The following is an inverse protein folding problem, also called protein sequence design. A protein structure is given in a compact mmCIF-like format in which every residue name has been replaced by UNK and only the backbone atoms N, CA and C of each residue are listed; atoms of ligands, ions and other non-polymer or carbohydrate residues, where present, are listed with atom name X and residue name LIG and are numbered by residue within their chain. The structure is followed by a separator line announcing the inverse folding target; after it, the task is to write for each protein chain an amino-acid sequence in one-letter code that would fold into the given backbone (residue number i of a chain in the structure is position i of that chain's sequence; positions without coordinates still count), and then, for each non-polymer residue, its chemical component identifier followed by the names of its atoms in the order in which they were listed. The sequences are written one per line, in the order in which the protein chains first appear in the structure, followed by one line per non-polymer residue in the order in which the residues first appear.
data_IF_564075613787
#
_entry.id   IF_564075613787
#
_cell.length_a   1.000
_cell.length_b   1.000
_cell.length_c   1.000
_cell.angle_alpha   90.00
_cell.angle_beta   90.00
_cell.angle_gamma   90.00
#
_symmetry.space_group_name_H-M   'P 1'
#
loop_
_entity.id
_entity.type
_entity.pdbx_description
1 polymer ?
#
# COMPACT_ATOMS: atom_id res chain seq x y z
N UNK A 1 -18.99 21.27 -12.00
CA UNK A 1 -19.87 20.51 -11.71
C UNK A 1 -20.11 19.28 -11.03
N UNK A 2 -19.68 18.52 -11.60
CA UNK A 2 -19.94 16.60 -11.59
C UNK A 2 -19.02 16.88 -11.13
N UNK A 3 -17.92 16.99 -11.18
CA UNK A 3 -16.93 16.70 -10.75
C UNK A 3 -16.87 17.03 -9.43
N UNK A 4 -17.75 17.33 -8.26
CA UNK A 4 -17.39 16.99 -7.20
C UNK A 4 -18.16 16.12 -6.57
N UNK A 5 -18.41 15.30 -7.08
CA UNK A 5 -19.48 13.89 -6.66
C UNK A 5 -17.91 12.89 -6.60
N UNK A 6 -17.06 13.08 -7.06
CA UNK A 6 -15.71 12.44 -7.66
C UNK A 6 -14.99 12.31 -6.01
N UNK A 7 -15.04 13.47 -5.15
CA UNK A 7 -14.63 13.58 -4.01
C UNK A 7 -14.92 12.59 -2.87
N UNK A 8 -15.90 12.31 -3.06
CA UNK A 8 -16.56 11.53 -2.45
C UNK A 8 -16.09 9.87 -2.82
N UNK A 9 -15.75 9.38 -3.49
CA UNK A 9 -15.52 7.99 -3.37
C UNK A 9 -14.11 7.25 -2.82
N UNK A 10 -13.60 8.00 -2.00
CA UNK A 10 -12.32 7.61 -1.26
C UNK A 10 -13.48 7.29 0.33
N UNK A 11 -13.34 6.29 1.13
CA UNK A 11 -13.81 6.14 1.82
C UNK A 11 -13.72 7.49 3.02
N UNK A 12 -14.26 8.48 3.75
CA UNK A 12 -13.86 9.05 4.88
C UNK A 12 -13.20 8.41 6.06
N UNK A 13 -13.50 7.36 6.01
CA UNK A 13 -12.17 6.30 7.36
C UNK A 13 -11.51 5.98 7.30
N UNK A 14 -10.72 6.46 6.08
CA UNK A 14 -9.31 6.21 5.41
C UNK A 14 -8.26 7.22 6.02
N UNK A 15 -7.41 6.88 7.24
CA UNK A 15 -6.36 7.70 7.26
C UNK A 15 -5.28 7.87 6.66
N UNK A 16 -4.77 8.68 5.72
CA UNK A 16 -4.18 9.33 4.88
C UNK A 16 -2.86 9.62 5.28
N UNK A 17 -1.79 8.91 4.94
CA UNK A 17 -0.37 9.36 6.05
C UNK A 17 0.76 9.36 4.23
N UNK A 18 2.08 10.26 4.95
CA UNK A 18 2.59 10.13 3.95
C UNK A 18 4.04 10.37 4.56
N UNK A 19 5.07 9.09 4.76
CA UNK A 19 6.38 9.14 5.07
C UNK A 19 7.37 9.64 4.18
N UNK A 20 8.04 10.91 4.30
CA UNK A 20 8.91 11.33 3.75
C UNK A 20 10.37 11.10 3.74
N UNK A 21 11.17 10.58 2.81
CA UNK A 21 12.67 10.16 2.96
C UNK A 21 13.05 9.88 1.79
N UNK A 22 14.41 9.10 1.79
CA UNK A 22 14.45 8.93 0.28
C UNK A 22 14.51 8.17 -0.26
N UNK A 23 14.98 7.47 -1.28
CA UNK A 23 14.57 6.15 -2.26
C UNK A 23 15.37 5.03 -1.68
N UNK A 24 16.62 5.75 -1.13
CA UNK A 24 18.05 4.66 -0.63
C UNK A 24 17.05 3.74 0.87
N UNK A 25 16.34 4.52 1.34
CA UNK A 25 16.33 4.26 2.78
C UNK A 25 14.81 3.98 2.75
N UNK A 26 13.78 3.74 1.73
CA UNK A 26 12.48 3.37 1.60
C UNK A 26 12.44 1.94 2.30
N UNK A 27 12.95 1.02 1.91
CA UNK A 27 12.71 -0.61 2.38
C UNK A 27 13.36 -0.60 3.82
N UNK A 28 13.94 0.65 4.32
CA UNK A 28 14.11 0.06 6.16
C UNK A 28 13.10 0.99 6.91
N UNK A 29 11.99 2.11 5.65
CA UNK A 29 11.21 2.80 6.56
C UNK A 29 9.91 2.10 6.50
N UNK A 30 9.94 1.03 5.35
CA UNK A 30 8.93 0.14 5.30
C UNK A 30 8.88 -0.81 6.47
N UNK A 31 10.02 -1.39 6.93
CA UNK A 31 10.67 -2.21 7.86
C UNK A 31 10.00 -2.21 9.01
N UNK A 32 10.55 -0.53 9.31
CA UNK A 32 10.15 0.58 10.91
C UNK A 32 8.73 0.73 10.42
N UNK A 33 8.04 0.77 9.22
CA UNK A 33 6.68 1.46 9.75
C UNK A 33 5.79 -0.10 9.76
N UNK A 34 6.47 -1.21 9.50
CA UNK A 34 5.54 -2.41 10.14
C UNK A 34 5.42 -2.99 10.66
N UNK A 35 6.86 -2.65 12.30
CA UNK A 35 6.99 -2.96 13.17
C UNK A 35 6.59 -2.44 13.96
N UNK A 36 6.27 -0.92 13.56
CA UNK A 36 5.17 0.15 14.58
C UNK A 36 3.94 -0.23 14.58
N UNK A 37 3.59 -0.15 13.01
CA UNK A 37 1.60 -0.25 12.83
C UNK A 37 1.59 -1.87 13.14
N UNK A 38 2.67 -2.87 12.86
CA UNK A 38 1.48 -4.00 13.30
C UNK A 38 0.33 -4.52 12.58
N UNK A 39 0.35 -4.32 11.30
CA UNK A 39 -1.52 -4.25 10.58
C UNK A 39 -1.71 -5.48 11.08
N UNK A 40 -2.82 -5.79 10.93
CA UNK A 40 -3.57 -7.03 10.82
C UNK A 40 -3.29 -7.53 9.53
N UNK A 41 -3.59 -6.70 8.35
CA UNK A 41 -3.26 -7.40 7.38
C UNK A 41 -2.96 -6.11 6.17
N UNK A 42 -1.85 -6.07 5.58
CA UNK A 42 -1.28 -4.67 4.75
C UNK A 42 -0.96 -5.53 3.47
N UNK A 43 -1.18 -4.32 2.69
CA UNK A 43 -0.60 -4.70 0.70
C UNK A 43 0.36 -3.76 0.93
N UNK A 44 1.57 -4.52 0.24
CA UNK A 44 2.78 -3.23 0.12
C UNK A 44 2.65 -3.24 -1.21
N UNK A 45 2.51 -1.86 -1.94
CA UNK A 45 2.32 -1.80 -3.87
C UNK A 45 3.87 -1.10 -4.31
N UNK A 46 4.32 -2.51 -4.90
CA UNK A 46 5.82 -2.19 -5.75
C UNK A 46 5.30 -2.41 -7.12
N UNK A 47 5.74 -1.64 -8.23
CA UNK A 47 5.25 -1.91 -9.83
C UNK A 47 6.59 -2.75 -10.32
N UNK A 48 7.80 -1.87 -10.01
CA UNK A 48 8.73 -3.18 -10.46
C UNK A 48 8.85 -4.30 -10.25
N UNK A 49 8.85 -5.17 -11.17
CA UNK A 49 8.84 -6.87 -10.83
C UNK A 49 10.30 -7.23 -10.03
N UNK A 50 11.15 -6.10 -10.30
CA UNK A 50 12.24 -7.35 -9.82
C UNK A 50 12.55 -6.39 -7.81
N UNK A 51 12.08 -5.66 -8.39
CA UNK A 51 12.12 -4.92 -6.92
C UNK A 51 11.15 -5.70 -6.14
N UNK A 52 10.00 -5.71 -7.06
CA UNK A 52 8.68 -6.45 -5.91
C UNK A 52 9.46 -7.65 -5.20
N UNK A 53 10.18 -8.70 -6.16
CA UNK A 53 10.64 -9.68 -5.85
C UNK A 53 11.71 -9.55 -4.55
N UNK A 54 12.61 -9.03 -4.66
CA UNK A 54 13.83 -8.25 -3.85
C UNK A 54 13.19 -7.45 -2.42
N UNK A 55 11.96 -6.72 -2.28
CA UNK A 55 11.31 -6.42 -1.58
C UNK A 55 10.93 -7.53 -0.42
N UNK A 56 9.97 -8.69 -1.00
CA UNK A 56 9.79 -9.41 -0.54
C UNK A 56 10.94 -10.71 0.09
N UNK A 57 11.95 -10.70 -0.83
CA UNK A 57 12.51 -11.89 0.00
C UNK A 57 13.38 -10.73 1.01
N UNK A 58 13.60 -9.86 1.10
CA UNK A 58 14.13 -8.96 2.21
C UNK A 58 13.44 -9.52 3.80
N UNK A 59 11.81 -8.70 3.53
CA UNK A 59 11.19 -8.85 4.37
C UNK A 59 10.89 -10.21 5.30
N UNK A 60 11.23 -11.08 4.46
CA UNK A 60 11.65 -12.72 4.63
C UNK A 60 12.13 -12.50 5.60
N UNK A 61 13.59 -12.49 4.74
CA UNK A 61 14.54 -12.54 5.19
C UNK A 61 14.61 -11.75 7.22
N UNK A 62 13.85 -10.79 7.12
CA UNK A 62 13.74 -10.18 8.44
C UNK A 62 12.23 -10.83 9.52
N UNK A 63 11.88 -11.92 8.98
CA UNK A 63 10.93 -12.38 10.09
C UNK A 63 9.72 -11.62 9.80
N UNK A 64 9.60 -11.15 8.42
CA UNK A 64 8.57 -10.58 8.28
C UNK A 64 7.20 -11.43 7.67
N UNK A 65 6.22 -11.78 7.89
CA UNK A 65 4.99 -13.22 7.00
C UNK A 65 4.75 -12.69 5.94
N UNK A 66 5.51 -12.24 5.21
CA UNK A 66 4.90 -11.67 3.85
C UNK A 66 5.10 -12.76 2.34
N UNK A 67 4.12 -12.43 1.43
CA UNK A 67 4.25 -13.38 0.05
C UNK A 67 4.07 -12.29 -0.90
N UNK A 68 4.25 -12.51 -2.17
CA UNK A 68 3.80 -11.22 -3.05
C UNK A 68 3.51 -12.47 -4.36
N UNK A 69 2.56 -11.54 -4.92
CA UNK A 69 2.49 -11.79 -6.52
C UNK A 69 2.91 -11.20 -7.71
N UNK A 70 3.61 -12.45 -7.96
CA UNK A 70 5.11 -11.84 -9.35
C UNK A 70 3.92 -11.48 -10.32
N UNK A 71 4.41 -10.58 -11.23
CA UNK A 71 3.74 -10.14 -12.64
C UNK A 71 3.76 -11.74 -13.81
N UNK A 72 4.72 -12.21 -13.61
CA UNK A 72 4.87 -13.60 -14.30
C UNK A 72 4.31 -14.61 -13.97
N UNK A 73 3.32 -14.60 -12.16
CA UNK A 73 2.77 -15.74 -11.84
C UNK A 73 1.92 -16.76 -12.37
N UNK A 74 2.07 -17.78 -12.19
CA UNK A 74 1.07 -18.56 -13.00
C UNK A 74 -0.02 -18.53 -12.16
N UNK A 75 -1.50 -18.89 -12.29
CA UNK A 75 -2.70 -18.92 -12.05
C UNK A 75 -2.72 -19.67 -10.43
N UNK A 76 -2.05 -20.50 -10.33
CA UNK A 76 -1.50 -21.45 -9.51
C UNK A 76 -1.02 -20.68 -8.42
N UNK A 77 -0.03 -19.98 -8.56
CA UNK A 77 0.95 -19.36 -7.72
C UNK A 77 0.20 -18.27 -7.08
N UNK A 78 -0.96 -17.70 -8.00
CA UNK A 78 -1.36 -16.40 -7.25
C UNK A 78 -2.29 -16.71 -6.25
N UNK A 79 -2.87 -17.83 -6.61
CA UNK A 79 -4.07 -18.39 -5.83
C UNK A 79 -3.39 -18.86 -4.64
N UNK A 80 -1.94 -19.59 -4.34
CA UNK A 80 -1.70 -20.14 -3.31
C UNK A 80 -1.15 -18.43 -2.23
N UNK A 81 -0.69 -17.47 -3.09
CA UNK A 81 -0.51 -16.19 -2.31
C UNK A 81 -1.79 -15.74 -1.45
N UNK A 82 -2.35 -15.99 -2.45
CA UNK A 82 -3.84 -15.32 -1.98
C UNK A 82 -4.27 -15.86 -0.58
N UNK A 83 -4.48 -17.43 -1.02
CA UNK A 83 -4.99 -18.43 0.10
C UNK A 83 -3.71 -18.44 1.69
N UNK A 84 -2.50 -18.21 1.31
CA UNK A 84 -1.85 -17.80 2.42
C UNK A 84 -2.48 -16.39 3.01
N UNK A 85 -2.62 -15.54 2.39
CA UNK A 85 -2.84 -13.73 2.70
C UNK A 85 -4.22 -14.19 3.43
N UNK A 86 -5.29 -14.79 3.12
CA UNK A 86 -6.59 -15.11 3.31
C UNK A 86 -6.60 -15.62 4.82
N UNK A 87 -5.70 -16.89 4.67
CA UNK A 87 -5.80 -17.60 5.77
C UNK A 87 -5.18 -17.52 6.94
N UNK A 88 -4.25 -16.26 7.00
CA UNK A 88 -3.06 -15.52 7.65
C UNK A 88 -2.20 -16.03 8.20
N UNK A 89 -1.55 -17.03 7.39
CA UNK A 89 -0.79 -17.11 7.24
C UNK A 89 0.59 -16.26 7.04
N UNK A 90 0.51 -15.65 6.00
CA UNK A 90 0.94 -14.23 6.08
C UNK A 90 0.49 -13.20 5.87
N UNK A 91 0.43 -11.61 6.84
CA UNK A 91 -0.01 -10.67 7.05
C UNK A 91 0.50 -9.44 6.15
N UNK A 92 1.56 -9.46 5.22
CA UNK A 92 1.84 -8.47 3.90
C UNK A 92 2.09 -9.71 2.70
N UNK A 93 0.97 -8.51 2.02
CA UNK A 93 1.17 -9.26 0.73
C UNK A 93 1.69 -7.64 -0.35
N UNK A 94 2.71 -8.72 -1.16
CA UNK A 94 3.49 -7.90 -1.61
C UNK A 94 2.85 -7.50 -3.27
N UNK A 95 2.73 -6.87 -3.82
CA UNK A 95 1.93 -6.59 -5.53
C UNK A 95 1.99 -5.47 -6.04
N UNK A 96 2.12 -5.71 -7.39
CA UNK A 96 1.81 -4.66 -8.45
C UNK A 96 0.40 -4.02 -8.50
N UNK A 97 0.04 -2.87 -8.97
CA UNK A 97 -1.10 -2.85 -9.23
C UNK A 97 -2.28 -3.45 -10.21
N UNK A 98 -0.98 -3.59 -11.02
CA UNK A 98 -1.54 -4.38 -12.37
C UNK A 98 -1.32 -5.97 -11.81
N UNK A 99 -0.94 -6.75 -10.39
CA UNK A 99 -0.82 -7.83 -10.31
C UNK A 99 -2.46 -7.95 -9.53
N UNK A 100 -2.59 -6.96 -8.77
CA UNK A 100 -3.54 -7.10 -8.04
C UNK A 100 -5.18 -6.55 -8.63
N UNK A 101 -5.13 -6.12 -9.69
CA UNK A 101 -6.16 -5.69 -10.46
C UNK A 101 -6.95 -7.21 -10.80
N UNK A 102 -8.19 -6.90 -10.49
CA UNK A 102 -9.19 -8.19 -10.62
C UNK A 102 -9.20 -9.16 -9.75
N UNK A 103 -8.15 -9.18 -8.29
CA UNK A 103 -8.46 -10.08 -7.86
C UNK A 103 -8.97 -9.99 -6.45
N UNK A 104 -9.74 -11.22 -5.99
CA UNK A 104 -10.48 -10.87 -4.65
C UNK A 104 -9.64 -10.93 -3.68
N UNK A 105 -9.33 -9.96 -3.27
CA UNK A 105 -7.91 -9.76 -2.23
C UNK A 105 -8.67 -9.13 -0.86
N UNK A 106 -8.80 -10.36 0.24
CA UNK A 106 -9.86 -10.01 1.73
C UNK A 106 -9.26 -8.04 1.63
N UNK A 107 -10.36 -7.54 2.62
CA UNK A 107 -9.86 -6.43 3.30
C UNK A 107 -8.82 -6.35 4.13
N UNK A 108 -8.12 -5.42 3.89
CA UNK A 108 -6.49 -4.97 4.59
C UNK A 108 -6.79 -3.55 5.69
N UNK A 109 -5.69 -3.81 7.06
CA UNK A 109 -6.47 -2.55 7.33
C UNK A 109 -4.86 -1.68 7.11
N UNK A 110 -3.85 -2.29 6.26
CA UNK A 110 -3.09 -0.94 6.16
C UNK A 110 -2.84 -0.82 4.37
N UNK A 111 -2.79 0.05 3.60
CA UNK A 111 -2.13 0.08 2.48
C UNK A 111 -0.79 0.89 2.40
N UNK A 112 -0.03 0.18 1.89
CA UNK A 112 1.42 1.04 2.12
C UNK A 112 1.82 1.03 0.29
N UNK A 113 2.10 2.66 -0.21
CA UNK A 113 2.45 2.46 -1.04
C UNK A 113 4.19 3.06 -1.16
N UNK A 114 4.56 1.80 -1.53
CA UNK A 114 5.99 2.12 -1.90
C UNK A 114 6.51 2.59 -2.99
N UNK A 115 5.65 2.40 -3.96
CA UNK A 115 5.99 3.25 -4.76
C UNK A 115 4.58 3.75 -5.14
N UNK A 116 4.98 5.74 -5.22
CA UNK A 116 4.08 6.27 -4.92
C UNK A 116 2.80 6.46 -6.51
N UNK A 117 1.11 6.22 -6.43
CA UNK A 117 0.98 6.23 -7.53
C UNK A 117 0.51 7.22 -8.46
N UNK A 118 1.02 6.75 -9.74
CA UNK A 118 1.78 7.62 -11.05
C UNK A 118 0.32 8.67 -11.52
N UNK A 119 -1.00 7.84 -11.06
CA UNK A 119 -2.01 8.68 -11.70
C UNK A 119 -3.21 8.75 -10.22
N UNK A 120 -4.41 9.41 -9.97
CA UNK A 120 -5.77 9.62 -9.20
C UNK A 120 -5.89 8.44 -9.10
N UNK A 121 -6.16 7.69 -9.83
CA UNK A 121 -7.05 6.40 -10.56
C UNK A 121 -6.72 5.43 -9.05
N UNK A 122 -5.05 5.32 -9.99
CA UNK A 122 -4.22 3.81 -8.89
C UNK A 122 -4.69 4.19 -7.54
N UNK A 123 -4.48 5.58 -6.97
CA UNK A 123 -4.56 5.57 -5.57
C UNK A 123 -6.18 5.64 -5.19
N UNK A 124 -6.93 5.61 -5.86
CA UNK A 124 -8.76 5.59 -5.28
C UNK A 124 -8.66 3.97 -5.78
N UNK A 125 -8.13 3.10 -6.65
CA UNK A 125 -8.20 1.51 -6.51
C UNK A 125 -7.35 1.16 -5.34
N UNK A 126 -5.93 1.37 -4.93
CA UNK A 126 -5.23 1.02 -3.73
C UNK A 126 -6.58 1.56 -2.58
N UNK A 127 -6.74 2.66 -2.52
CA UNK A 127 -7.74 2.99 -1.30
C UNK A 127 -8.71 1.89 -1.11
N UNK A 128 -9.31 1.19 -2.23
CA UNK A 128 -10.50 0.43 -1.74
C UNK A 128 -9.98 -0.56 -1.48
N UNK A 129 -8.59 -1.13 -1.84
CA UNK A 129 -8.58 -2.28 -0.81
C UNK A 129 -8.51 -2.41 1.01
N UNK A 130 -8.76 -0.85 1.59
CA UNK A 130 -9.23 -0.87 2.64
C UNK A 130 -10.35 -0.17 3.39
N UNK A 131 -10.52 -0.41 4.70
CA UNK A 131 -12.16 0.35 5.01
C UNK A 131 -13.36 0.10 4.42
N UNK A 132 -13.62 -1.33 4.63
CA UNK A 132 -14.96 -1.19 3.57
C UNK A 132 -15.50 -1.46 4.71
N UNK A 133 -17.53 -0.96 3.87
CA UNK A 133 -18.01 -0.50 4.41
C UNK A 133 -17.78 0.11 5.84
N UNK A 134 -18.15 -0.64 7.24
CA UNK A 134 -18.29 0.79 8.27
C UNK A 134 -16.49 0.58 9.04
N UNK A 135 -15.72 -0.56 8.49
CA UNK A 135 -14.39 -0.37 8.76
C UNK A 135 -13.54 1.15 8.32
N UNK A 136 -12.47 1.62 9.21
CA UNK A 136 -11.58 2.07 9.18
C UNK A 136 -10.49 1.29 8.48
N UNK A 137 -9.34 2.25 8.35
CA UNK A 137 -8.31 1.75 7.51
C UNK A 137 -7.05 2.99 7.24
N UNK A 138 -6.05 2.44 7.17
CA UNK A 138 -4.95 3.54 6.87
C UNK A 138 -3.85 3.52 5.54
N UNK A 139 -3.80 4.37 5.08
CA UNK A 139 -2.85 4.22 3.65
C UNK A 139 -1.96 5.31 3.62
N UNK A 140 -0.64 4.79 3.45
CA UNK A 140 0.68 4.76 3.93
C UNK A 140 1.08 5.18 2.47
N UNK A 141 1.88 5.91 2.42
CA UNK A 141 2.55 6.69 1.33
C UNK A 141 4.05 6.67 1.24
N UNK A 142 5.11 6.45 1.14
CA UNK A 142 6.54 6.60 1.40
C UNK A 142 6.67 7.46 -0.18
N UNK A 143 6.99 8.92 0.16
CA UNK A 143 7.57 10.02 -0.43
C UNK A 143 8.91 10.38 -0.69
N UNK A 144 9.03 11.00 -1.97
CA UNK A 144 10.18 11.58 -1.62
C UNK A 144 9.61 13.07 -2.10
N UNK A 145 11.13 14.17 -2.04
CA UNK A 145 10.36 15.79 -2.39
C UNK A 145 9.76 15.98 -3.55
N UNK A 146 10.04 14.76 -4.72
CA UNK A 146 9.80 14.79 -6.10
C UNK A 146 8.47 14.64 -6.08
N UNK A 147 7.52 13.52 -4.94
CA UNK A 147 5.80 13.10 -4.87
C UNK A 147 5.43 14.21 -4.49
N UNK A 148 5.67 15.56 -3.96
CA UNK A 148 5.09 16.43 -2.82
C UNK A 148 4.10 17.30 -3.37
N UNK A 149 4.10 17.94 -5.50
CA UNK A 149 3.36 18.44 -5.89
C UNK A 149 2.02 16.95 -6.32
N UNK A 150 2.62 16.03 -6.92
CA UNK A 150 1.61 15.19 -7.03
C UNK A 150 0.72 14.97 -5.74
N UNK A 151 1.20 14.36 -4.85
CA UNK A 151 0.56 14.24 -3.39
C UNK A 151 -0.62 15.18 -3.09
N UNK A 152 -0.14 16.45 -2.99
CA UNK A 152 -1.33 18.02 -3.26
C UNK A 152 -2.40 18.02 -4.36
N UNK A 153 -1.98 17.55 -5.56
CA UNK A 153 -3.13 17.39 -6.51
C UNK A 153 -4.26 16.24 -6.16
N UNK A 154 -3.57 14.92 -5.25
CA UNK A 154 -4.78 14.06 -4.96
C UNK A 154 -5.21 14.88 -4.00
N UNK A 155 -5.00 15.55 -3.01
CA UNK A 155 -5.93 16.12 -1.64
C UNK A 155 -6.64 17.16 -2.47
N UNK A 156 -6.26 17.43 -3.30
CA UNK A 156 -7.51 18.36 -3.84
C UNK A 156 -8.47 17.58 -4.83
N UNK A 157 -8.24 15.88 -5.32
CA UNK A 157 -9.02 16.20 -6.20
C UNK A 157 -9.89 15.18 -5.25
N UNK A 158 -9.60 14.13 -4.44
CA UNK A 158 -10.47 14.08 -3.44
C UNK A 158 -10.73 14.33 -2.53
N UNK A 159 -10.83 15.55 -2.01
CA UNK A 159 -10.88 16.40 -0.61
C UNK A 159 -10.68 15.70 0.73
N UNK A 160 -9.30 14.83 0.52
CA UNK A 160 -8.30 14.40 1.38
C UNK A 160 -7.04 15.30 2.09
N UNK A 161 -6.22 15.15 3.01
CA UNK A 161 -5.53 15.39 3.73
C UNK A 161 -4.31 14.14 4.20
N UNK A 162 -3.01 14.57 3.46
CA UNK A 162 -1.89 13.85 4.17
C UNK A 162 -0.96 14.14 5.10
N UNK A 163 -1.62 13.07 6.19
CA UNK A 163 -0.11 13.46 7.23
C UNK A 163 0.82 12.91 7.03
N UNK A 164 1.63 13.93 7.16
CA UNK A 164 3.33 13.62 7.12
C UNK A 164 3.57 13.46 8.40
N UNK A 165 4.34 12.21 8.62
CA UNK A 165 4.89 11.53 9.44
C UNK A 165 6.28 11.22 9.14
N UNK A 166 7.16 11.29 10.57
CA UNK A 166 8.76 10.61 10.40
C UNK A 166 8.50 9.28 11.25
N UNK A 167 9.90 8.38 11.08
CA UNK A 167 9.58 7.19 11.30
C UNK A 167 11.40 7.55 11.93
N UNK A 168 11.58 7.34 13.59
CA UNK A 168 12.37 7.44 14.75
C UNK A 168 12.82 6.54 15.37
N UNK A 169 14.03 5.62 15.00
CA UNK A 169 14.45 4.25 16.21
C UNK A 169 13.56 3.22 15.40
N UNK A 170 12.30 2.58 16.26
CA UNK A 170 11.35 1.76 15.75
C UNK A 170 9.78 2.01 15.40
N UNK A 171 10.27 3.10 15.25
CA UNK A 171 8.56 4.15 14.82
C UNK A 171 8.33 4.23 13.28
#
# INVERSE_FOLDING_TARGET
IIKIENKSEINPRIEHICILGSLRDRFENLRKLLAAEQPKRAIVFVNNNTELRQINEKLQYHKVKSTAIYGNASKEERQRALDSFRRGKCNVLVSSDLSARGLDIPEVSHIISLDFPVNPDEYLHRAGRTARGDNSGVSVCLITNKDIEILQSYEKAFGIEFTVKKLYGGK
#
